data_IF_448163564451
#
_entry.id   IF_448163564451
#
_cell.length_a   1.000
_cell.length_b   1.000
_cell.length_c   1.000
_cell.angle_alpha   90.00
_cell.angle_beta   90.00
_cell.angle_gamma   90.00
#
_symmetry.space_group_name_H-M   'P 1'
#
loop_
_entity.id
_entity.type
_entity.pdbx_description
1 polymer ?
#
# COMPACT_ATOMS: atom_id res chain seq x y z
N UNK A 1 -15.92 43.74 -36.28
CA UNK A 1 -16.80 43.98 -34.89
C UNK A 1 -16.86 42.49 -34.68
N UNK A 2 -16.64 41.56 -33.65
CA UNK A 2 -16.04 41.98 -32.65
C UNK A 2 -15.24 40.83 -31.86
N UNK A 3 -14.26 40.11 -31.97
CA UNK A 3 -13.04 39.74 -31.45
C UNK A 3 -12.59 40.09 -30.07
N UNK A 4 -12.82 41.12 -29.64
CA UNK A 4 -12.53 41.75 -28.12
C UNK A 4 -13.48 41.53 -27.58
N UNK A 5 -14.29 40.70 -27.66
CA UNK A 5 -15.45 40.41 -26.44
C UNK A 5 -15.05 39.07 -25.96
N UNK A 6 -14.02 38.03 -26.37
CA UNK A 6 -13.44 36.69 -25.95
C UNK A 6 -12.33 37.15 -24.87
N UNK A 7 -12.18 37.48 -24.32
CA UNK A 7 -11.23 38.85 -23.04
C UNK A 7 -12.40 38.69 -22.11
N UNK A 8 -12.01 38.16 -20.41
CA UNK A 8 -12.81 37.77 -19.25
C UNK A 8 -14.02 36.81 -18.47
N UNK A 9 -13.96 36.20 -19.41
CA UNK A 9 -14.98 34.43 -18.60
C UNK A 9 -13.92 34.45 -17.16
N UNK A 10 -12.90 34.82 -16.62
CA UNK A 10 -12.36 34.04 -15.13
C UNK A 10 -12.55 33.14 -14.48
N UNK A 11 -14.29 32.50 -13.99
CA UNK A 11 -14.58 31.14 -14.02
C UNK A 11 -15.55 30.84 -15.32
N UNK A 12 -15.49 29.57 -15.42
CA UNK A 12 -16.08 28.46 -16.45
C UNK A 12 -15.37 27.74 -17.21
N UNK A 13 -16.32 26.38 -17.21
CA UNK A 13 -15.35 25.45 -17.69
C UNK A 13 -16.49 25.09 -18.59
N UNK A 14 -16.67 24.44 -19.77
CA UNK A 14 -17.85 24.04 -20.41
C UNK A 14 -17.67 22.43 -20.04
N UNK A 15 -19.00 21.96 -20.14
CA UNK A 15 -19.03 20.51 -19.23
C UNK A 15 -18.65 19.45 -19.67
N UNK A 16 -18.25 18.22 -18.84
CA UNK A 16 -17.03 17.14 -20.04
C UNK A 16 -15.75 17.59 -20.24
N UNK A 17 -15.33 18.63 -20.32
CA UNK A 17 -13.98 19.11 -20.45
C UNK A 17 -13.14 19.00 -19.47
N UNK A 18 -11.88 18.60 -19.34
CA UNK A 18 -10.58 18.98 -18.61
C UNK A 18 -9.65 19.82 -18.97
N UNK A 19 -10.42 21.42 -19.00
CA UNK A 19 -9.09 22.59 -18.83
C UNK A 19 -9.01 22.70 -17.57
N UNK A 20 -7.28 22.62 -17.52
CA UNK A 20 -6.87 23.73 -16.04
C UNK A 20 -6.51 24.92 -16.57
N UNK A 21 -6.43 25.99 -15.76
CA UNK A 21 -5.93 27.45 -15.47
C UNK A 21 -5.02 27.59 -14.28
N UNK A 22 -3.70 28.22 -14.82
CA UNK A 22 -2.95 28.85 -13.74
C UNK A 22 -3.92 29.93 -12.50
N UNK A 23 -3.61 29.78 -10.97
CA UNK A 23 -3.99 30.73 -10.23
C UNK A 23 -4.19 31.52 -10.66
N UNK A 24 -5.64 32.19 -10.11
CA UNK A 24 -5.97 33.90 -9.85
C UNK A 24 -6.35 33.97 -9.03
N UNK A 25 -5.85 34.82 -8.30
CA UNK A 25 -6.70 35.62 -7.13
C UNK A 25 -7.62 36.59 -7.03
N UNK A 26 -8.41 36.02 -8.36
CA UNK A 26 -9.52 36.89 -8.57
C UNK A 26 -10.61 35.94 -8.25
N UNK A 27 -10.43 34.64 -8.17
CA UNK A 27 -11.07 33.59 -7.61
C UNK A 27 -11.49 33.43 -5.83
N UNK A 28 -10.69 33.89 -5.03
CA UNK A 28 -11.08 34.54 -4.34
C UNK A 28 -11.82 35.61 -3.84
N UNK A 29 -12.05 36.60 -4.53
CA UNK A 29 -13.03 37.86 -5.16
C UNK A 29 -14.83 36.67 -6.00
N UNK A 30 -14.31 36.11 -6.43
CA UNK A 30 -15.64 35.24 -6.88
C UNK A 30 -16.18 34.54 -5.69
N UNK A 31 -15.51 34.07 -4.80
CA UNK A 31 -15.95 33.23 -3.64
C UNK A 31 -16.59 34.50 -2.79
N UNK A 32 -15.93 34.93 -2.13
CA UNK A 32 -16.51 36.03 -1.43
C UNK A 32 -17.43 36.66 -1.99
N UNK A 33 -18.04 37.22 -3.18
CA UNK A 33 -19.20 37.73 -3.87
C UNK A 33 -20.24 36.53 -3.43
N UNK A 34 -20.01 35.37 -4.09
CA UNK A 34 -21.26 34.70 -4.21
C UNK A 34 -21.52 34.02 -2.76
N UNK A 35 -20.52 34.50 -1.92
CA UNK A 35 -20.77 33.60 -0.20
C UNK A 35 -21.72 34.89 0.54
N UNK A 36 -21.65 36.15 -0.08
CA UNK A 36 -22.61 37.37 0.61
C UNK A 36 -24.13 36.81 -0.57
N UNK A 37 -24.28 36.23 -1.27
CA UNK A 37 -25.22 36.37 -1.84
C UNK A 37 -25.75 35.11 -1.18
N UNK A 38 -24.95 33.88 -1.09
CA UNK A 38 -25.95 32.67 -0.64
C UNK A 38 -26.36 33.03 0.96
N UNK A 39 -25.49 33.86 2.01
CA UNK A 39 -26.06 34.42 2.85
C UNK A 39 -27.19 34.73 3.00
N UNK A 40 -26.98 35.89 2.18
CA UNK A 40 -28.59 36.79 1.83
C UNK A 40 -30.17 35.70 1.65
N UNK A 41 -29.71 34.64 0.79
CA UNK A 41 -30.45 33.78 0.05
C UNK A 41 -30.89 33.09 1.46
N UNK A 42 -30.23 32.04 1.80
CA UNK A 42 -30.07 31.16 2.39
C UNK A 42 -29.82 30.96 3.98
N UNK A 43 -29.50 32.31 4.61
CA UNK A 43 -29.51 32.72 6.30
C UNK A 43 -27.74 32.69 6.61
N UNK A 44 -27.77 33.19 7.60
CA UNK A 44 -26.57 33.64 8.25
C UNK A 44 -26.17 32.25 9.20
N UNK A 45 -26.93 31.41 9.85
CA UNK A 45 -26.95 30.46 10.40
C UNK A 45 -26.12 29.14 10.02
N UNK A 46 -26.08 28.92 8.19
CA UNK A 46 -25.31 28.14 7.84
C UNK A 46 -23.80 28.78 7.96
N UNK A 47 -22.98 27.60 7.78
CA UNK A 47 -21.19 27.86 7.62
C UNK A 47 -20.98 27.53 6.06
N UNK A 48 -20.09 28.66 5.52
CA UNK A 48 -20.01 28.39 4.06
C UNK A 48 -18.45 29.06 3.70
N UNK A 49 -17.70 27.70 3.46
CA UNK A 49 -16.21 27.71 3.14
C UNK A 49 -15.66 27.90 1.83
N UNK A 50 -14.32 28.58 1.20
CA UNK A 50 -14.18 28.10 -0.16
C UNK A 50 -13.51 27.05 0.24
N UNK A 51 -13.30 25.68 -0.68
CA UNK A 51 -12.69 24.72 -0.80
C UNK A 51 -12.37 24.17 -2.16
N UNK A 52 -11.66 23.36 -2.81
CA UNK A 52 -11.56 23.07 -3.78
C UNK A 52 -9.71 23.66 -4.29
N UNK A 53 -9.78 23.52 -5.07
CA UNK A 53 -8.09 23.94 -5.71
C UNK A 53 -8.36 25.49 -5.92
N UNK A 54 -9.26 25.89 -6.40
CA UNK A 54 -9.64 27.82 -6.52
C UNK A 54 -9.30 28.11 -5.21
N UNK A 55 -9.42 27.78 -4.12
CA UNK A 55 -9.18 28.26 -3.08
C UNK A 55 -7.56 27.92 -2.16
N UNK A 56 -7.16 27.61 -3.15
CA UNK A 56 -5.33 27.17 -2.60
C UNK A 56 -4.45 27.91 -3.57
N UNK A 57 -3.78 28.73 -2.78
CA UNK A 57 -2.50 30.11 -3.69
C UNK A 57 -2.18 29.46 -4.91
N UNK A 58 -1.64 29.47 -5.69
CA UNK A 58 -0.75 28.94 -6.32
C UNK A 58 -1.00 27.64 -7.44
N UNK A 59 -2.23 26.99 -6.69
CA UNK A 59 -2.84 25.61 -7.07
C UNK A 59 -3.59 26.07 -8.92
N UNK A 60 -2.74 25.14 -9.64
CA UNK A 60 -3.59 25.04 -11.07
C UNK A 60 -5.01 24.23 -10.83
N UNK A 61 -5.99 24.81 -11.30
CA UNK A 61 -7.45 24.51 -11.09
C UNK A 61 -8.14 24.45 -12.42
N UNK A 62 -9.28 24.11 -12.28
CA UNK A 62 -10.52 23.86 -13.57
C UNK A 62 -11.13 25.67 -12.87
N UNK A 63 -11.47 26.27 -13.29
CA UNK A 63 -12.06 27.04 -13.04
C UNK A 63 -13.32 27.77 -12.70
N UNK A 64 -13.35 27.11 -11.16
CA UNK A 64 -15.06 26.63 -11.01
C UNK A 64 -14.91 26.63 -9.68
N UNK A 65 -15.58 27.86 -9.10
CA UNK A 65 -15.54 27.80 -7.62
C UNK A 65 -16.27 26.86 -6.84
N UNK A 66 -15.60 25.94 -6.01
CA UNK A 66 -16.03 25.24 -5.25
C UNK A 66 -16.53 25.29 -3.67
N UNK A 67 -18.02 25.46 -3.09
CA UNK A 67 -18.06 25.99 -2.01
C UNK A 67 -18.83 24.83 -1.42
N UNK A 68 -18.44 25.11 -0.12
CA UNK A 68 -18.99 23.63 1.30
C UNK A 68 -19.80 24.37 2.41
N UNK A 69 -21.02 23.88 2.43
CA UNK A 69 -22.41 24.41 3.20
C UNK A 69 -22.65 23.03 4.06
N UNK A 70 -22.48 23.87 5.57
CA UNK A 70 -22.24 23.31 6.84
C UNK A 70 -23.58 23.57 7.27
N UNK A 71 -24.87 22.66 6.90
CA UNK A 71 -26.21 22.53 7.27
C UNK A 71 -25.98 21.49 8.89
N UNK A 72 -27.31 21.62 9.79
CA UNK A 72 -27.50 21.29 11.00
C UNK A 72 -27.85 19.46 10.90
N UNK A 73 -28.81 19.21 10.01
CA UNK A 73 -29.19 17.91 8.97
C UNK A 73 -29.33 18.04 8.01
N UNK A 74 -29.15 16.46 7.11
CA UNK A 74 -29.48 16.64 5.63
C UNK A 74 -30.65 16.32 5.25
N UNK A 75 -31.81 15.97 6.33
CA UNK A 75 -33.59 16.36 5.80
C UNK A 75 -33.41 17.74 5.82
N UNK A 76 -32.98 18.91 6.07
CA UNK A 76 -33.10 19.88 6.18
C UNK A 76 -32.86 20.31 4.31
N UNK A 77 -32.48 19.87 3.75
CA UNK A 77 -32.10 19.82 2.20
C UNK A 77 -33.04 20.81 1.51
N UNK A 78 -34.13 20.20 1.70
CA UNK A 78 -35.46 20.79 1.03
C UNK A 78 -36.04 22.22 1.30
N UNK A 79 -35.43 22.89 2.56
CA UNK A 79 -35.61 24.31 2.68
C UNK A 79 -34.36 25.31 2.37
N UNK A 80 -33.71 24.25 1.01
CA UNK A 80 -32.54 25.35 0.27
C UNK A 80 -32.51 25.18 -1.03
N UNK A 81 -33.10 23.96 -1.17
CA UNK A 81 -33.55 23.82 -2.86
C UNK A 81 -33.96 24.97 -3.56
N UNK A 82 -35.22 25.87 -3.18
CA UNK A 82 -36.01 26.89 -4.10
C UNK A 82 -34.99 28.00 -3.92
N UNK A 83 -34.65 28.05 -2.57
CA UNK A 83 -33.92 29.75 -2.60
C UNK A 83 -32.86 29.37 -3.31
N UNK A 84 -32.00 28.05 -3.53
CA UNK A 84 -30.62 28.03 -4.41
C UNK A 84 -31.04 28.16 -5.80
N UNK A 85 -32.24 27.54 -6.35
CA UNK A 85 -32.69 27.70 -7.59
C UNK A 85 -32.90 28.74 -8.48
N UNK A 86 -33.70 29.69 -6.99
CA UNK A 86 -33.65 31.40 -7.65
C UNK A 86 -32.30 32.12 -7.56
N UNK A 87 -31.30 31.38 -7.17
CA UNK A 87 -29.78 32.33 -7.06
C UNK A 87 -29.17 31.51 -8.55
N UNK A 88 -30.07 30.64 -9.46
CA UNK A 88 -29.46 29.51 -10.91
C UNK A 88 -28.36 28.56 -10.15
N UNK A 89 -28.89 27.69 -9.11
CA UNK A 89 -28.25 26.75 -9.08
C UNK A 89 -29.14 25.43 -9.22
N UNK A 90 -28.81 24.56 -10.00
CA UNK A 90 -29.32 23.34 -9.94
C UNK A 90 -29.13 22.13 -9.00
N UNK A 91 -30.41 21.50 -8.29
CA UNK A 91 -30.28 20.54 -7.78
C UNK A 91 -29.50 19.13 -8.40
N UNK A 92 -28.86 18.67 -7.95
CA UNK A 92 -28.13 17.06 -8.33
C UNK A 92 -28.30 16.02 -7.71
N UNK A 93 -28.85 16.06 -6.34
CA UNK A 93 -29.06 14.75 -5.29
C UNK A 93 -27.59 14.84 -4.91
N UNK A 94 -27.67 13.79 -4.77
CA UNK A 94 -26.20 12.64 -4.02
C UNK A 94 -25.00 12.95 -5.02
N UNK A 95 -25.03 12.93 -6.07
CA UNK A 95 -24.65 12.82 -7.31
C UNK A 95 -23.27 12.16 -6.99
N UNK A 96 -23.41 10.57 -6.64
CA UNK A 96 -22.42 9.81 -6.51
C UNK A 96 -21.61 9.88 -4.93
N UNK A 97 -21.74 10.87 -4.47
CA UNK A 97 -21.13 11.00 -3.10
C UNK A 97 -22.03 10.77 -1.73
N UNK A 98 -22.37 9.43 -1.25
CA UNK A 98 -22.88 9.88 0.11
C UNK A 98 -22.80 10.94 1.04
N UNK A 99 -23.88 11.00 1.87
CA UNK A 99 -23.71 12.21 2.64
C UNK A 99 -23.67 13.36 2.43
N UNK A 100 -23.88 13.73 0.96
CA UNK A 100 -23.85 15.24 0.34
C UNK A 100 -24.72 15.70 -0.55
N UNK A 101 -25.43 16.90 -0.60
CA UNK A 101 -26.38 17.46 -1.37
C UNK A 101 -25.09 18.15 -2.64
N UNK A 102 -25.27 18.51 -3.86
CA UNK A 102 -24.48 18.68 -5.10
C UNK A 102 -25.32 19.80 -5.72
N UNK A 103 -24.94 21.05 -5.92
CA UNK A 103 -25.25 22.34 -6.79
C UNK A 103 -24.68 22.59 -7.15
N UNK A 104 -25.08 23.10 -8.77
CA UNK A 104 -24.30 23.16 -9.84
C UNK A 104 -25.14 24.60 -10.28
N UNK A 105 -23.80 25.59 -10.75
CA UNK A 105 -24.59 26.74 -11.16
C UNK A 105 -24.08 26.94 -12.73
N UNK A 106 -24.47 27.97 -13.39
CA UNK A 106 -24.13 27.63 -14.98
C UNK A 106 -25.36 28.28 -15.79
N UNK A 107 -24.64 28.30 -16.96
CA UNK A 107 -25.65 28.35 -18.55
C UNK A 107 -26.14 26.94 -19.22
N UNK A 108 -26.09 25.83 -18.14
CA UNK A 108 -26.15 24.58 -18.58
C UNK A 108 -25.60 23.95 -19.36
N UNK A 109 -24.51 24.32 -20.10
CA UNK A 109 -23.25 24.08 -21.21
C UNK A 109 -21.44 24.00 -20.11
N UNK A 110 -21.96 25.15 -19.54
CA UNK A 110 -20.63 25.59 -18.52
C UNK A 110 -21.15 25.83 -17.05
N UNK A 111 -20.33 25.25 -16.56
CA UNK A 111 -20.12 25.21 -14.78
C UNK A 111 -19.23 26.39 -14.26
N UNK A 112 -20.22 27.37 -13.35
CA UNK A 112 -19.06 28.12 -13.05
C UNK A 112 -18.83 28.20 -11.22
N UNK A 113 -19.90 27.78 -10.92
CA UNK A 113 -19.85 27.81 -9.61
C UNK A 113 -20.70 26.01 -8.77
N UNK A 114 -19.70 25.02 -7.79
CA UNK A 114 -20.00 23.87 -7.28
C UNK A 114 -20.58 24.80 -5.82
N UNK A 115 -21.60 23.49 -5.92
CA UNK A 115 -21.83 24.07 -4.00
C UNK A 115 -22.14 22.43 -3.15
N UNK A 116 -21.12 22.06 -2.35
CA UNK A 116 -21.59 20.99 -1.73
C UNK A 116 -22.12 21.42 -0.02
N UNK A 117 -23.57 20.66 0.07
CA UNK A 117 -24.40 20.57 1.34
C UNK A 117 -23.71 19.26 1.75
N UNK A 118 -23.70 19.53 2.95
CA UNK A 118 -23.18 18.44 3.74
C UNK A 118 -23.36 18.72 5.15
N UNK A 119 -23.40 17.95 6.39
CA UNK A 119 -23.69 18.32 7.61
C UNK A 119 -22.39 18.51 8.37
N UNK A 120 -22.73 19.71 9.56
CA UNK A 120 -21.82 20.44 9.62
C UNK A 120 -20.82 19.60 10.84
N UNK A 121 -19.60 19.66 10.83
CA UNK A 121 -18.44 18.73 11.40
C UNK A 121 -18.66 17.25 11.04
N UNK A 122 -19.38 16.81 9.87
CA UNK A 122 -19.67 15.83 9.60
C UNK A 122 -17.86 15.14 9.08
N UNK A 123 -17.80 13.66 8.59
CA UNK A 123 -16.52 13.71 7.48
C UNK A 123 -16.45 14.06 6.53
N UNK A 124 -17.42 14.29 5.40
CA UNK A 124 -17.17 15.13 4.20
C UNK A 124 -17.14 16.80 4.48
N UNK A 125 -17.75 17.17 5.64
CA UNK A 125 -17.21 18.87 6.14
C UNK A 125 -15.67 18.99 6.44
N UNK A 126 -14.91 17.94 7.47
CA UNK A 126 -13.52 17.48 7.93
C UNK A 126 -12.84 17.53 6.55
N UNK A 127 -13.39 16.42 5.79
CA UNK A 127 -12.16 16.07 4.93
C UNK A 127 -11.72 17.01 3.90
N UNK A 128 -12.74 18.03 2.95
CA UNK A 128 -12.36 19.46 2.39
C UNK A 128 -12.03 20.00 3.37
N UNK A 129 -12.03 20.59 4.34
CA UNK A 129 -11.23 21.70 4.84
C UNK A 129 -9.80 20.84 5.22
N UNK A 130 -9.79 19.80 5.77
CA UNK A 130 -8.57 18.94 6.17
C UNK A 130 -7.37 19.24 5.07
N UNK A 131 -7.77 18.88 3.92
CA UNK A 131 -7.48 18.46 2.44
C UNK A 131 -6.88 20.23 2.12
N UNK A 132 -7.72 21.14 1.82
CA UNK A 132 -7.29 22.68 1.87
C UNK A 132 -6.28 23.26 2.80
N UNK A 133 -6.40 23.25 4.03
CA UNK A 133 -5.35 23.43 4.61
C UNK A 133 -4.30 22.99 4.84
N UNK A 134 -3.94 21.79 4.32
CA UNK A 134 -3.31 21.13 3.87
C UNK A 134 -2.12 21.61 3.18
N UNK A 135 -2.75 21.90 1.26
CA UNK A 135 -2.64 22.17 0.41
C UNK A 135 -2.16 23.68 0.71
N UNK A 136 -2.77 24.50 1.68
CA UNK A 136 -2.08 26.19 1.59
C UNK A 136 -0.88 25.79 2.70
N UNK A 137 -0.29 25.12 3.80
CA UNK A 137 0.10 24.66 4.76
C UNK A 137 1.43 24.18 4.57
N UNK A 138 1.36 23.02 3.68
CA UNK A 138 2.89 22.30 3.06
C UNK A 138 2.62 22.53 1.48
N UNK A 139 3.76 23.31 1.27
CA UNK A 139 4.44 23.12 -0.40
C UNK A 139 4.40 21.70 -1.04
N UNK A 140 5.08 20.85 -0.57
CA UNK A 140 5.26 19.94 -0.92
C UNK A 140 3.90 18.77 -1.46
N UNK A 141 3.54 18.87 -0.50
CA UNK A 141 1.73 18.02 -1.02
C UNK A 141 1.34 19.48 -1.82
N UNK A 142 1.28 20.41 -1.86
CA UNK A 142 0.62 21.03 -2.91
C UNK A 142 1.22 21.30 -3.85
N UNK A 143 2.91 20.94 -4.37
CA UNK A 143 3.28 20.79 -5.45
C UNK A 143 3.35 19.34 -5.92
N UNK A 144 3.43 18.46 -5.19
CA UNK A 144 2.64 17.18 -5.84
C UNK A 144 1.42 16.98 -6.61
N UNK A 145 0.50 17.66 -6.21
CA UNK A 145 -0.64 17.72 -6.35
C UNK A 145 -0.98 18.62 -7.26
N UNK A 146 -0.47 19.54 -7.67
CA UNK A 146 -0.15 20.50 -8.92
C UNK A 146 0.56 19.63 -9.92
N UNK A 147 1.79 18.63 -10.08
CA UNK A 147 1.88 17.75 -10.53
C UNK A 147 1.08 16.77 -11.60
N UNK A 148 0.67 15.97 -9.86
CA UNK A 148 -0.74 14.99 -10.57
C UNK A 148 -1.66 15.79 -11.17
N UNK A 149 -2.22 16.90 -11.22
CA UNK A 149 -3.35 17.27 -11.55
C UNK A 149 -3.04 17.51 -13.46
N UNK A 150 -1.71 18.08 -13.37
CA UNK A 150 -1.01 18.34 -15.11
C UNK A 150 -1.18 16.62 -15.83
N UNK A 151 -0.31 16.07 -15.23
CA UNK A 151 -0.21 14.87 -16.07
C UNK A 151 -1.51 14.19 -15.72
N UNK A 152 -2.76 14.30 -15.16
CA UNK A 152 -3.85 13.86 -15.30
C UNK A 152 -5.06 14.34 -16.17
N UNK A 153 -4.63 16.14 -16.34
CA UNK A 153 -5.28 16.63 -17.24
C UNK A 153 -5.17 16.27 -18.78
N UNK A 154 -3.56 16.03 -19.03
CA UNK A 154 -2.47 15.69 -19.92
C UNK A 154 -3.30 14.39 -20.57
N UNK A 155 -3.32 13.32 -19.70
CA UNK A 155 -3.69 11.75 -20.14
C UNK A 155 -5.39 11.81 -19.85
N UNK A 156 -6.15 12.19 -19.27
CA UNK A 156 -7.55 12.34 -19.46
C UNK A 156 -8.39 13.58 -19.80
N UNK A 157 -7.97 14.54 -20.94
CA UNK A 157 -8.49 15.54 -21.20
C UNK A 157 -9.81 15.51 -21.55
N UNK A 158 -10.48 14.53 -22.60
CA UNK A 158 -11.86 14.45 -22.74
C UNK A 158 -12.53 13.30 -22.04
N UNK A 159 -12.10 12.57 -20.05
CA UNK A 159 -12.52 11.78 -19.81
C UNK A 159 -12.53 12.29 -17.95
N UNK A 160 -13.83 13.19 -18.15
CA UNK A 160 -13.83 13.95 -16.56
C UNK A 160 -13.97 13.05 -15.43
N UNK A 161 -15.12 12.13 -15.30
CA UNK A 161 -14.78 10.55 -14.30
C UNK A 161 -13.56 10.48 -14.16
N UNK A 162 -12.60 9.87 -14.71
CA UNK A 162 -11.61 8.77 -15.07
C UNK A 162 -10.64 10.12 -14.34
N UNK A 163 -10.76 11.44 -14.75
CA UNK A 163 -9.53 12.29 -13.83
C UNK A 163 -9.76 12.74 -12.82
N UNK A 164 -11.56 12.70 -12.40
CA UNK A 164 -12.27 12.79 -10.70
C UNK A 164 -11.40 12.04 -9.62
N UNK A 165 -11.92 10.55 -10.17
CA UNK A 165 -11.30 9.51 -9.68
C UNK A 165 -10.31 9.79 -9.15
N UNK A 166 -9.08 9.31 -10.38
CA UNK A 166 -7.39 9.39 -10.05
C UNK A 166 -7.28 10.55 -9.04
N UNK A 167 -7.07 11.06 -8.88
CA UNK A 167 -7.33 12.14 -7.48
C UNK A 167 -7.62 11.65 -6.04
N UNK A 168 -8.38 11.17 -6.09
CA UNK A 168 -8.66 10.50 -4.63
C UNK A 168 -8.24 9.37 -3.90
N UNK A 169 -7.54 8.85 -4.55
CA UNK A 169 -6.07 8.27 -3.75
C UNK A 169 -5.15 9.34 -3.52
N UNK A 170 -4.43 9.98 -4.50
CA UNK A 170 -3.71 11.51 -3.79
C UNK A 170 -4.43 11.81 -2.59
N UNK A 171 -5.70 12.64 -2.65
CA UNK A 171 -6.28 12.77 -1.48
C UNK A 171 -6.50 12.25 -0.29
N UNK A 172 -6.72 10.83 0.13
CA UNK A 172 -6.96 10.29 1.23
C UNK A 172 -5.18 9.83 1.42
N UNK A 173 -4.18 10.06 0.95
CA UNK A 173 -2.90 9.78 1.12
C UNK A 173 -2.36 10.82 1.87
N UNK A 174 -2.65 12.15 1.40
CA UNK A 174 -2.12 13.37 1.61
C UNK A 174 -2.78 13.48 2.93
N UNK A 175 -4.34 13.48 3.40
CA UNK A 175 -4.76 13.88 4.76
C UNK A 175 -4.77 12.81 5.81
N UNK A 176 -4.22 11.74 5.43
CA UNK A 176 -3.70 10.79 6.63
C UNK A 176 -1.61 11.01 7.15
N UNK A 177 -0.98 11.08 6.36
CA UNK A 177 -0.02 11.16 6.57
C UNK A 177 1.10 12.17 5.63
N UNK A 178 1.04 13.54 6.09
CA UNK A 178 1.42 14.51 4.77
C UNK A 178 3.12 14.75 4.46
N UNK A 179 3.91 14.73 5.52
CA UNK A 179 4.78 14.83 5.40
C UNK A 179 5.85 13.46 4.72
N UNK A 180 5.52 12.50 5.62
CA UNK A 180 6.59 11.39 5.65
C UNK A 180 6.36 10.54 4.52
N UNK A 181 4.93 10.45 4.27
CA UNK A 181 4.49 9.77 2.90
C UNK A 181 5.00 10.17 1.42
N UNK A 182 5.01 11.72 1.11
CA UNK A 182 5.10 12.14 0.25
C UNK A 182 6.65 12.05 -0.10
N UNK A 183 7.04 11.70 0.35
CA UNK A 183 8.74 11.59 0.20
C UNK A 183 9.02 10.46 -0.42
N UNK A 184 7.94 9.33 0.32
CA UNK A 184 8.11 7.66 -0.45
C UNK A 184 7.32 7.75 -1.47
N UNK A 185 5.98 8.14 -1.74
CA UNK A 185 5.59 8.21 -3.23
C UNK A 185 6.48 8.82 -4.15
N UNK A 186 7.20 10.12 -3.74
CA UNK A 186 7.94 10.35 -5.33
C UNK A 186 9.26 9.19 -5.29
N UNK A 187 9.62 8.67 -4.59
CA UNK A 187 10.64 7.54 -4.63
C UNK A 187 9.71 6.24 -5.55
N UNK A 188 8.43 6.36 -5.64
CA UNK A 188 7.54 5.34 -6.00
C UNK A 188 7.34 6.32 -7.86
N UNK A 189 7.32 7.15 -8.20
CA UNK A 189 7.53 7.79 -9.58
C UNK A 189 8.54 7.14 -10.38
N UNK A 190 9.49 6.44 -10.27
CA UNK A 190 10.36 5.42 -10.54
C UNK A 190 11.10 4.14 -9.75
N UNK A 191 9.99 3.50 -10.07
CA UNK A 191 9.82 1.90 -8.73
C UNK A 191 11.32 1.17 -8.93
N UNK A 192 12.10 1.17 -8.39
CA UNK A 192 13.25 0.26 -8.07
C UNK A 192 13.42 -0.62 -7.02
N UNK A 193 12.54 -0.60 -6.14
CA UNK A 193 12.07 -1.28 -5.05
C UNK A 193 13.14 -2.81 -4.93
N UNK A 194 12.58 -3.58 -6.12
CA UNK A 194 12.79 -4.57 -5.80
C UNK A 194 13.92 -4.85 -7.14
N UNK A 195 14.61 -6.46 -7.63
CA UNK A 195 15.65 -6.75 -8.42
C UNK A 195 15.15 -6.41 -9.80
N UNK A 196 13.73 -6.80 -10.03
CA UNK A 196 12.91 -6.57 -11.29
C UNK A 196 13.30 -4.72 -12.19
N UNK A 197 13.57 -3.79 -11.13
CA UNK A 197 13.95 -2.48 -11.50
C UNK A 197 13.19 -2.45 -12.43
N UNK A 198 11.67 -2.31 -12.46
CA UNK A 198 10.89 -2.08 -13.56
C UNK A 198 10.79 -0.01 -13.54
N UNK A 199 11.23 0.68 -13.20
CA UNK A 199 11.56 1.97 -13.25
C UNK A 199 9.94 2.85 -13.48
N UNK A 200 8.33 1.95 -13.52
CA UNK A 200 7.45 2.65 -13.63
C UNK A 200 7.06 3.43 -12.53
N UNK A 201 5.86 4.47 -13.23
CA UNK A 201 5.33 5.43 -12.16
C UNK A 201 4.23 4.67 -11.10
N UNK A 202 4.40 3.81 -10.17
CA UNK A 202 3.50 3.05 -9.52
C UNK A 202 2.05 4.30 -9.13
N UNK A 203 2.16 5.56 -9.43
CA UNK A 203 0.58 6.05 -9.24
C UNK A 203 -0.15 6.00 -10.24
N UNK A 204 0.00 5.28 -11.57
CA UNK A 204 -0.65 5.30 -12.52
C UNK A 204 -0.39 3.89 -13.38
N UNK A 205 0.83 3.01 -12.83
CA UNK A 205 1.08 2.10 -13.46
C UNK A 205 1.09 0.75 -12.45
N UNK A 206 1.39 -0.59 -12.89
CA UNK A 206 2.03 -1.88 -11.81
C UNK A 206 2.69 -2.40 -12.53
N UNK A 207 3.72 -2.64 -12.12
CA UNK A 207 4.84 -3.52 -12.41
C UNK A 207 4.72 -4.73 -12.69
N UNK A 208 5.83 -5.87 -12.47
CA UNK A 208 5.57 -7.21 -12.15
C UNK A 208 4.91 -7.35 -11.48
N UNK A 209 5.33 -7.23 -10.01
CA UNK A 209 4.29 -7.13 -8.91
C UNK A 209 2.93 -6.68 -8.43
N UNK A 210 2.72 -6.44 -10.01
CA UNK A 210 1.30 -5.60 -9.88
C UNK A 210 0.60 -4.56 -8.31
N UNK A 211 1.79 -3.98 -7.84
CA UNK A 211 1.66 -3.18 -6.51
C UNK A 211 1.70 -2.06 -7.41
N UNK A 212 0.84 -1.07 -6.25
CA UNK A 212 0.82 0.34 -6.45
C UNK A 212 0.79 1.22 -5.58
N UNK A 213 0.78 2.15 -5.00
CA UNK A 213 1.34 3.48 -3.84
C UNK A 213 0.84 2.95 -2.54
N UNK A 214 -0.62 2.50 -2.81
CA UNK A 214 -1.25 1.37 -1.48
C UNK A 214 -0.45 0.54 -1.06
N UNK A 215 -0.45 -0.07 0.09
CA UNK A 215 -0.42 -1.46 0.42
C UNK A 215 -1.50 -2.19 -0.10
N UNK A 216 -1.35 -3.65 -0.25
CA UNK A 216 -2.47 -3.91 -0.70
C UNK A 216 -2.65 -5.74 0.41
N UNK A 217 -3.78 -5.58 1.10
CA UNK A 217 -3.78 -6.79 2.63
C UNK A 217 -5.08 -7.74 2.01
N UNK A 218 -4.73 -8.64 2.42
CA UNK A 218 -5.97 -9.94 2.44
C UNK A 218 -6.45 -9.87 3.55
N UNK A 219 -5.50 -10.08 5.48
CA UNK A 219 -6.19 -10.51 5.90
C UNK A 219 -4.47 -10.03 7.19
N UNK A 220 -5.23 -9.99 8.42
CA UNK A 220 -4.37 -9.63 9.11
C UNK A 220 -4.84 -10.30 10.67
N UNK A 221 -4.25 -11.16 11.94
CA UNK A 221 -4.89 -11.98 12.79
C UNK A 221 -3.32 -12.26 13.72
N UNK A 222 -4.01 -12.70 14.57
CA UNK A 222 -2.44 -13.65 15.40
C UNK A 222 -2.78 -14.95 14.53
N UNK A 223 -1.33 -15.33 14.10
CA UNK A 223 -1.27 -16.59 13.48
C UNK A 223 -0.36 -17.61 14.45
N UNK A 224 -0.62 -18.93 14.34
CA UNK A 224 0.05 -19.84 15.03
C UNK A 224 0.58 -20.85 14.30
N UNK A 225 0.71 -20.74 12.90
CA UNK A 225 1.47 -21.71 12.11
C UNK A 225 2.66 -21.40 11.83
N UNK A 226 3.22 -20.03 12.59
CA UNK A 226 4.45 -19.64 11.78
C UNK A 226 5.60 -20.41 13.23
N UNK A 227 6.70 -20.81 13.13
CA UNK A 227 7.71 -20.93 14.15
C UNK A 227 7.18 -21.05 15.28
N UNK A 228 7.87 -22.18 16.08
CA UNK A 228 7.33 -21.85 17.54
C UNK A 228 7.88 -20.63 18.74
N UNK A 229 9.14 -20.23 17.69
CA UNK A 229 9.91 -19.09 18.50
C UNK A 229 9.18 -18.08 18.39
N UNK A 230 7.88 -17.85 17.12
CA UNK A 230 7.86 -16.64 16.59
C UNK A 230 6.63 -16.57 17.35
N UNK A 231 5.49 -17.57 16.40
CA UNK A 231 4.14 -18.01 17.31
C UNK A 231 3.57 -17.50 18.68
N UNK A 232 4.77 -18.56 19.66
CA UNK A 232 4.81 -18.96 20.78
C UNK A 232 3.33 -19.03 21.42
N UNK A 233 2.92 -18.38 22.82
CA UNK A 233 1.41 -18.82 23.35
C UNK A 233 0.47 -17.81 22.81
N UNK A 234 1.06 -16.81 22.16
CA UNK A 234 0.29 -15.68 21.94
C UNK A 234 -0.23 -15.50 20.56
N UNK A 235 0.45 -15.70 19.88
CA UNK A 235 0.46 -16.19 18.34
C UNK A 235 1.04 -14.66 17.93
N UNK A 236 1.71 -15.23 16.36
CA UNK A 236 2.26 -14.05 15.47
C UNK A 236 1.48 -13.27 15.02
N UNK A 237 1.50 -11.76 14.90
CA UNK A 237 0.38 -10.68 14.70
C UNK A 237 0.96 -10.69 13.23
N UNK A 238 0.16 -11.35 12.39
CA UNK A 238 0.88 -11.46 10.92
C UNK A 238 -0.38 -11.00 9.87
N UNK A 239 0.49 -10.13 9.07
CA UNK A 239 -0.07 -9.42 8.23
C UNK A 239 0.36 -10.19 6.56
N UNK A 240 -0.49 -10.62 6.14
CA UNK A 240 -0.52 -11.23 4.69
C UNK A 240 -0.63 -10.29 3.25
N UNK A 241 0.30 -9.94 3.01
CA UNK A 241 -0.04 -8.94 1.92
C UNK A 241 -0.44 -8.95 0.61
N UNK A 242 -1.02 -8.75 -0.50
CA UNK A 242 -1.60 -9.19 -1.70
C UNK A 242 -0.47 -8.86 -2.62
N UNK A 243 -0.73 -9.27 -3.77
CA UNK A 243 0.83 -8.96 -4.19
C UNK A 243 2.15 -9.70 -4.35
N UNK A 244 3.10 -10.11 -5.28
CA UNK A 244 4.76 -10.61 -5.02
C UNK A 244 5.30 -9.84 -6.28
N UNK A 245 6.62 -9.79 -5.74
CA UNK A 245 7.86 -9.65 -7.00
C UNK A 245 8.10 -11.09 -7.57
N UNK A 246 7.61 -12.03 -7.05
CA UNK A 246 8.35 -13.38 -7.34
C UNK A 246 6.96 -13.86 -7.99
N UNK A 247 7.03 -15.24 -8.83
CA UNK A 247 5.96 -15.65 -9.64
C UNK A 247 6.14 -17.27 -9.43
N UNK A 248 6.11 -17.72 -8.60
CA UNK A 248 6.44 -18.88 -7.59
C UNK A 248 4.93 -19.97 -8.82
N UNK A 249 5.40 -20.88 -9.51
CA UNK A 249 3.93 -21.66 -10.03
C UNK A 249 3.56 -22.42 -9.09
N UNK A 250 4.54 -23.27 -7.66
CA UNK A 250 3.56 -23.69 -6.62
C UNK A 250 3.66 -23.02 -6.08
N UNK A 251 3.31 -21.50 -5.60
CA UNK A 251 3.03 -20.56 -4.38
C UNK A 251 1.69 -21.25 -3.52
N UNK A 252 1.89 -21.49 -2.37
CA UNK A 252 0.37 -21.78 -1.38
C UNK A 252 0.04 -20.49 -1.40
N UNK A 253 0.39 -19.36 -1.23
CA UNK A 253 -0.56 -18.20 -1.37
C UNK A 253 -0.97 -17.32 -2.43
N UNK A 254 -0.98 -18.21 -3.57
CA UNK A 254 -1.23 -17.96 -5.05
C UNK A 254 -2.27 -16.85 -4.93
N UNK A 255 -3.52 -17.02 -4.25
CA UNK A 255 -4.61 -16.49 -4.17
C UNK A 255 -4.41 -14.94 -3.83
N UNK A 256 -3.57 -14.39 -3.02
CA UNK A 256 -3.28 -13.55 -2.68
C UNK A 256 -1.96 -12.50 -3.83
N UNK A 257 -0.68 -14.03 -3.76
CA UNK A 257 0.39 -12.94 -4.37
C UNK A 257 0.21 -13.08 -5.88
N UNK A 258 -1.09 -14.19 -6.56
CA UNK A 258 -0.75 -14.31 -8.04
C UNK A 258 -2.11 -13.70 -8.53
N UNK A 259 -3.38 -13.78 -7.87
CA UNK A 259 -4.67 -13.38 -7.88
C UNK A 259 -5.08 -11.89 -7.45
N UNK A 260 -4.00 -11.81 -6.69
CA UNK A 260 -4.15 -10.02 -5.69
C UNK A 260 -5.22 -9.99 -5.28
N UNK A 261 -5.77 -11.07 -4.44
CA UNK A 261 -7.16 -11.13 -3.91
C UNK A 261 -7.19 -9.93 -2.48
N UNK A 262 -7.90 -9.40 -1.92
CA UNK A 262 -7.16 -8.26 -0.48
C UNK A 262 -7.91 -6.71 -1.09
N UNK A 263 -7.59 -5.95 -0.33
CA UNK A 263 -8.35 -4.47 -0.29
C UNK A 263 -6.94 -3.42 -0.21
N UNK A 264 -6.70 -2.17 -0.97
CA UNK A 264 -5.90 -1.63 -0.78
C UNK A 264 -5.99 -0.86 1.13
N UNK A 265 -4.60 -0.43 1.28
CA UNK A 265 -4.70 0.64 2.55
C UNK A 265 -3.64 1.02 2.73
N UNK A 266 -3.85 2.45 3.10
CA UNK A 266 -2.51 3.55 2.96
C UNK A 266 -1.96 3.11 4.07
N UNK A 267 -0.69 3.91 4.38
CA UNK A 267 0.67 3.52 4.77
C UNK A 267 -0.08 4.00 7.01
N UNK A 268 -0.76 4.91 6.97
CA UNK A 268 -1.49 4.94 8.16
C UNK A 268 -2.44 4.29 9.01
N UNK A 269 -3.17 3.28 7.70
CA UNK A 269 -3.68 2.17 8.08
C UNK A 269 -3.20 1.29 8.41
N UNK A 270 -2.08 0.83 7.55
CA UNK A 270 -1.05 -0.54 8.19
C UNK A 270 -0.66 -0.11 9.39
N UNK A 271 -0.03 1.53 9.64
CA UNK A 271 0.46 1.33 11.44
C UNK A 271 -1.00 1.24 12.20
N UNK A 272 -1.99 1.57 11.97
CA UNK A 272 -3.02 1.81 12.68
C UNK A 272 -3.31 -0.09 12.79
N UNK A 273 -3.44 -1.15 11.67
CA UNK A 273 -3.26 -2.31 12.20
C UNK A 273 -2.09 -3.30 12.91
N UNK A 274 -1.12 -2.36 12.85
CA UNK A 274 0.06 -2.66 13.39
C UNK A 274 -0.35 -2.84 14.97
N UNK A 275 -0.67 -1.16 15.76
CA UNK A 275 -0.75 -1.29 16.69
C UNK A 275 -2.38 -2.52 17.27
N UNK A 276 -3.20 -2.31 16.35
CA UNK A 276 -4.63 -3.28 16.78
C UNK A 276 -3.95 -4.65 17.25
N UNK A 277 -3.26 -4.88 16.44
CA UNK A 277 -2.52 -6.34 16.63
C UNK A 277 -1.42 -6.65 17.72
N UNK A 278 -0.64 -5.50 18.21
CA UNK A 278 0.21 -5.49 19.58
C UNK A 278 -0.86 -5.57 20.60
N UNK A 279 -2.26 -4.51 20.79
CA UNK A 279 -3.53 -4.59 21.77
C UNK A 279 -4.11 -6.07 21.87
N UNK A 280 -4.10 -6.66 20.83
CA UNK A 280 -4.10 -8.25 20.97
C UNK A 280 -2.83 -9.02 21.16
N UNK A 281 -2.08 -8.75 21.89
CA UNK A 281 -1.39 -9.41 22.37
C UNK A 281 -0.15 -10.05 21.77
N UNK A 282 -0.13 -10.13 20.67
CA UNK A 282 0.69 -10.60 19.39
C UNK A 282 2.36 -10.34 20.07
N UNK A 283 2.99 -11.76 19.53
CA UNK A 283 4.46 -11.48 20.19
C UNK A 283 5.11 -10.58 19.40
N UNK A 284 5.10 -10.44 18.34
CA UNK A 284 5.51 -9.58 16.86
C UNK A 284 4.28 -9.06 16.17
N UNK A 285 4.81 -8.30 15.00
CA UNK A 285 4.08 -8.26 13.72
C UNK A 285 4.98 -8.69 13.24
N UNK A 286 4.71 -9.35 12.20
CA UNK A 286 5.03 -10.42 11.05
C UNK A 286 4.04 -10.40 9.68
N UNK A 287 4.80 -9.70 8.77
CA UNK A 287 5.04 -8.70 7.41
C UNK A 287 5.71 -10.10 6.55
N UNK A 288 3.84 -10.76 6.03
CA UNK A 288 4.41 -11.64 4.82
C UNK A 288 4.15 -11.49 3.10
N UNK A 289 5.40 -11.56 2.57
CA UNK A 289 5.78 -11.08 1.24
C UNK A 289 5.36 -9.33 1.17
N UNK A 290 6.59 -8.61 1.95
CA UNK A 290 6.85 -7.60 2.26
C UNK A 290 7.31 -6.03 0.93
N UNK A 291 8.12 -7.64 0.11
CA UNK A 291 9.37 -6.78 -0.69
C UNK A 291 9.00 -5.59 -1.53
N UNK A 292 7.57 -6.29 -2.16
CA UNK A 292 7.33 -4.98 -3.14
C UNK A 292 6.66 -3.86 -2.72
N UNK A 293 6.61 -3.69 -1.29
CA UNK A 293 5.70 -2.49 -0.40
C UNK A 293 6.88 -1.89 0.81
N UNK A 294 8.03 -1.96 0.16
CA UNK A 294 8.87 -2.10 1.49
C UNK A 294 9.42 -0.12 1.71
N UNK A 295 9.27 0.10 1.07
CA UNK A 295 9.19 2.06 1.28
C UNK A 295 7.58 2.29 1.76
N UNK A 296 6.50 1.49 1.55
CA UNK A 296 5.50 2.04 2.37
C UNK A 296 5.59 1.31 3.92
N UNK A 297 6.57 0.15 3.78
CA UNK A 297 6.21 -0.34 5.32
C UNK A 297 7.17 -0.13 5.91
N UNK A 298 8.48 0.65 5.59
CA UNK A 298 9.68 1.65 6.13
C UNK A 298 8.74 2.60 6.79
N UNK A 299 7.98 3.53 6.44
CA UNK A 299 6.99 4.85 7.09
C UNK A 299 5.91 3.86 7.70
N UNK A 300 5.26 3.02 7.49
CA UNK A 300 3.96 2.49 8.02
C UNK A 300 4.56 2.03 9.41
N UNK A 301 6.04 1.44 9.47
CA UNK A 301 6.49 1.02 10.63
C UNK A 301 6.96 2.27 11.94
N UNK A 302 7.38 3.33 11.04
CA UNK A 302 8.14 4.40 11.88
C UNK A 302 6.64 5.10 12.64
N UNK A 303 6.00 5.48 11.94
CA UNK A 303 4.72 5.82 12.19
C UNK A 303 3.81 5.01 13.43
N UNK A 304 4.19 3.95 13.24
CA UNK A 304 3.45 2.96 13.96
C UNK A 304 4.50 3.21 15.90
N UNK A 305 5.46 3.53 15.42
CA UNK A 305 6.60 3.34 16.44
C UNK A 305 6.40 4.85 17.09
N UNK A 306 6.45 6.25 16.54
CA UNK A 306 5.94 7.17 17.21
C UNK A 306 4.38 7.04 18.05
N UNK A 307 3.36 6.19 17.31
CA UNK A 307 2.50 5.86 18.09
C UNK A 307 2.53 4.68 18.97
N UNK A 308 3.32 4.31 19.72
CA UNK A 308 3.60 3.49 20.93
C UNK A 308 4.06 1.80 20.51
N UNK A 309 3.77 1.57 19.32
CA UNK A 309 4.50 0.32 18.96
C UNK A 309 5.61 -0.24 19.62
N UNK A 310 6.01 -1.12 20.25
CA UNK A 310 6.81 -1.73 20.73
C UNK A 310 7.22 -3.03 20.86
N UNK A 311 6.02 -3.69 20.30
CA UNK A 311 6.67 -5.39 19.71
C UNK A 311 7.80 -5.34 18.42
N UNK A 312 8.41 -6.62 18.32
CA UNK A 312 9.18 -6.89 17.13
C UNK A 312 8.64 -6.95 15.94
N UNK A 313 9.42 -6.59 14.89
CA UNK A 313 8.61 -6.51 13.37
C UNK A 313 9.51 -7.80 13.03
N UNK A 314 9.12 -8.62 12.48
CA UNK A 314 9.18 -9.93 11.30
C UNK A 314 9.15 -9.52 10.03
N UNK A 315 10.37 -9.65 9.44
CA UNK A 315 10.45 -10.03 7.77
C UNK A 315 10.02 -10.89 7.13
N UNK A 316 9.15 -11.64 6.89
CA UNK A 316 8.91 -12.90 6.12
C UNK A 316 8.71 -12.47 4.70
N UNK A 317 9.50 -12.39 4.36
CA UNK A 317 9.94 -12.97 2.50
C UNK A 317 10.55 -13.37 1.68
N UNK A 318 10.70 -13.77 0.46
CA UNK A 318 11.06 -15.27 -0.50
C UNK A 318 12.57 -14.71 -0.98
N UNK A 319 13.22 -13.48 -0.14
CA UNK A 319 14.59 -13.52 -0.14
C UNK A 319 15.45 -12.76 -1.27
N UNK A 320 13.95 -12.24 -2.76
CA UNK A 320 14.45 -11.83 -3.73
C UNK A 320 14.30 -10.54 -3.43
N UNK A 321 15.36 -9.79 -3.29
CA UNK A 321 15.22 -8.11 -2.50
C UNK A 321 16.46 -7.54 -2.68
N UNK A 322 16.47 -6.26 -3.09
CA UNK A 322 17.74 -5.51 -3.29
C UNK A 322 18.06 -5.32 -1.95
N UNK A 323 19.77 -5.24 -1.70
CA UNK A 323 20.54 -5.13 -1.16
C UNK A 323 20.22 -3.38 -0.28
N UNK A 324 19.99 -2.02 -1.38
CA UNK A 324 20.01 -1.15 -1.25
C UNK A 324 18.34 -0.72 -0.72
N UNK A 325 17.44 -1.70 -1.23
CA UNK A 325 16.34 -1.54 -0.41
C UNK A 325 16.04 -2.32 0.91
N UNK A 326 16.71 -3.25 1.27
CA UNK A 326 16.94 -3.58 2.38
C UNK A 326 17.58 -2.94 3.50
N UNK A 327 18.56 -2.45 2.91
CA UNK A 327 19.65 -1.29 3.84
C UNK A 327 18.93 0.06 4.67
N UNK A 328 17.57 0.28 3.63
CA UNK A 328 16.66 1.27 4.53
C UNK A 328 15.81 0.94 5.51
N UNK A 329 16.07 -0.53 5.90
CA UNK A 329 14.50 -1.05 7.07
C UNK A 329 15.52 -1.27 7.96
N UNK A 330 17.18 -0.74 8.00
CA UNK A 330 18.12 -0.87 9.00
C UNK A 330 17.78 -0.46 10.30
N UNK A 331 17.78 -0.91 11.38
CA UNK A 331 16.98 -0.50 13.00
C UNK A 331 15.46 -0.41 12.45
N UNK A 332 14.90 -0.92 12.11
CA UNK A 332 13.33 -1.11 12.18
C UNK A 332 12.74 -2.19 11.59
N UNK A 333 13.77 -3.53 11.15
CA UNK A 333 13.51 -4.96 11.18
C UNK A 333 14.48 -5.69 12.48
N UNK A 334 13.52 -6.40 13.29
CA UNK A 334 13.80 -6.91 14.41
C UNK A 334 14.59 -8.29 13.90
N UNK A 335 13.60 -8.88 13.15
CA UNK A 335 14.11 -10.17 12.94
C UNK A 335 13.49 -10.71 11.61
N UNK A 336 14.61 -11.31 10.85
CA UNK A 336 14.47 -11.39 9.17
C UNK A 336 14.43 -13.34 9.24
N UNK A 337 13.07 -13.02 8.07
CA UNK A 337 12.71 -14.54 7.94
C UNK A 337 12.48 -14.85 6.31
N UNK A 338 13.52 -14.83 5.68
CA UNK A 338 13.85 -15.32 4.23
C UNK A 338 13.45 -16.28 4.08
N UNK A 339 12.65 -16.83 2.98
CA UNK A 339 12.32 -18.14 2.31
C UNK A 339 13.92 -18.02 1.10
N UNK A 340 14.88 -19.22 1.43
CA UNK A 340 16.23 -19.14 0.47
C UNK A 340 15.55 -20.51 -0.36
N UNK A 341 15.00 -20.26 -1.48
CA UNK A 341 14.55 -21.00 -2.20
C UNK A 341 15.48 -22.06 -3.91
N UNK A 342 16.35 -21.63 -3.93
CA UNK A 342 17.30 -22.05 -5.03
C UNK A 342 18.29 -21.33 -4.89
N UNK A 343 19.39 -22.24 -5.29
CA UNK A 343 20.71 -22.64 -5.61
C UNK A 343 21.45 -22.45 -7.17
N UNK A 344 20.57 -22.65 -8.17
CA UNK A 344 20.34 -22.55 -9.74
C UNK A 344 19.50 -21.81 -10.30
N UNK A 345 19.80 -21.27 -11.30
CA UNK A 345 19.23 -20.12 -12.18
C UNK A 345 18.20 -20.88 -13.39
N UNK A 346 18.59 -21.56 -13.29
CA UNK A 346 17.54 -22.53 -13.89
C UNK A 346 16.18 -23.00 -13.50
N UNK A 347 16.65 -23.46 -12.02
CA UNK A 347 15.19 -23.72 -11.34
C UNK A 347 14.38 -22.53 -11.25
N UNK A 348 14.93 -21.74 -10.72
CA UNK A 348 14.66 -20.15 -10.13
C UNK A 348 13.87 -19.75 -11.71
N UNK A 349 14.54 -19.70 -12.46
CA UNK A 349 13.56 -18.86 -13.79
C UNK A 349 12.56 -19.99 -14.14
N UNK A 350 12.63 -21.08 -13.81
CA UNK A 350 11.48 -22.27 -14.45
C UNK A 350 10.09 -22.60 -13.54
N UNK A 351 10.56 -22.04 -11.97
CA UNK A 351 9.65 -22.39 -11.18
C UNK A 351 9.16 -20.69 -10.86
N UNK A 352 10.27 -19.75 -10.94
CA UNK A 352 9.64 -18.65 -10.20
C UNK A 352 9.56 -17.46 -10.87
N UNK A 353 10.06 -17.42 -12.52
CA UNK A 353 10.07 -16.27 -13.15
C UNK A 353 11.30 -15.24 -12.73
N UNK A 354 12.79 -16.50 -12.08
CA UNK A 354 13.22 -15.08 -11.63
C UNK A 354 15.01 -15.67 -11.69
N UNK A 355 15.61 -15.58 -13.27
CA UNK A 355 16.36 -16.29 -13.20
C UNK A 355 17.73 -16.07 -12.77
N UNK A 356 18.08 -14.68 -11.68
CA UNK A 356 19.09 -14.51 -11.12
C UNK A 356 18.78 -14.15 -9.86
N UNK A 357 17.62 -15.32 -9.36
CA UNK A 357 17.14 -15.42 -8.09
C UNK A 357 18.79 -16.38 -6.69
N UNK A 358 19.78 -17.21 -7.26
CA UNK A 358 20.54 -17.38 -6.59
C UNK A 358 21.52 -16.40 -5.72
N UNK A 359 21.96 -15.34 -6.82
CA UNK A 359 23.08 -14.33 -6.15
C UNK A 359 22.49 -12.99 -5.53
N UNK A 360 21.14 -12.99 -5.82
CA UNK A 360 20.08 -11.69 -5.48
C UNK A 360 19.78 -12.44 -4.18
N UNK A 361 19.46 -13.76 -3.93
CA UNK A 361 18.86 -13.98 -2.53
C UNK A 361 20.18 -13.99 -1.47
N UNK A 362 21.03 -14.77 -2.19
CA UNK A 362 22.51 -14.69 -1.56
C UNK A 362 22.91 -13.01 -0.87
N UNK A 363 22.58 -12.26 -1.80
CA UNK A 363 23.01 -10.91 -0.78
C UNK A 363 22.47 -10.29 -0.14
N UNK A 364 20.93 -10.27 -0.53
CA UNK A 364 19.91 -10.11 0.59
C UNK A 364 19.77 -10.46 2.03
N UNK A 365 20.15 -11.88 1.73
CA UNK A 365 20.19 -12.90 2.98
C UNK A 365 21.40 -12.42 4.05
N UNK A 366 23.06 -12.02 3.06
CA UNK A 366 24.19 -11.53 3.82
C UNK A 366 23.64 -10.15 4.76
N UNK A 367 22.69 -9.26 3.92
CA UNK A 367 22.63 -8.01 4.09
C UNK A 367 21.46 -8.16 5.13
N UNK A 368 20.64 -8.96 5.37
CA UNK A 368 19.36 -8.68 6.57
C UNK A 368 20.61 -9.19 7.60
N UNK A 369 21.44 -10.62 7.49
CA UNK A 369 22.43 -10.66 8.82
C UNK A 369 22.77 -10.26 8.88
N UNK A 370 23.52 -9.01 8.23
CA UNK A 370 24.60 -7.65 8.48
C UNK A 370 23.83 -6.55 9.97
N UNK A 371 22.37 -6.52 9.42
CA UNK A 371 21.79 -6.15 10.12
C UNK A 371 21.01 -6.45 11.62
N UNK A 372 20.74 -7.44 12.11
CA UNK A 372 20.19 -8.35 13.04
C UNK A 372 21.20 -9.39 13.62
N UNK A 373 22.26 -9.93 12.75
CA UNK A 373 23.03 -10.89 13.12
C UNK A 373 22.39 -12.54 13.61
N UNK A 374 22.74 -13.34 14.38
CA UNK A 374 22.16 -14.57 14.71
C UNK A 374 20.72 -14.18 15.77
N UNK A 375 20.00 -15.10 15.44
CA UNK A 375 18.84 -15.39 16.27
C UNK A 375 18.97 -15.14 17.44
N UNK A 376 18.25 -14.19 18.29
CA UNK A 376 18.15 -14.24 20.09
C UNK A 376 17.08 -14.54 20.56
N UNK A 377 16.83 -15.17 21.21
CA UNK A 377 15.90 -15.69 22.40
C UNK A 377 15.62 -15.55 23.41
N UNK A 378 13.96 -14.87 24.07
CA UNK A 378 14.23 -14.06 24.90
C UNK A 378 13.92 -15.63 26.33
N UNK A 379 14.16 -15.28 27.37
CA UNK A 379 13.81 -15.72 28.30
C UNK A 379 12.43 -17.23 29.09
N UNK A 380 11.21 -16.82 27.29
CA UNK A 380 10.59 -17.50 26.96
C UNK A 380 10.24 -18.10 25.84
N UNK A 381 11.46 -18.38 25.70
CA UNK A 381 11.13 -19.15 24.14
C UNK A 381 11.03 -18.24 23.11
N UNK A 382 11.01 -17.13 23.07
CA UNK A 382 10.59 -16.37 22.01
C UNK A 382 11.72 -15.33 21.44
N UNK A 383 11.47 -15.51 19.75
CA UNK A 383 12.66 -14.66 18.95
C UNK A 383 12.23 -13.04 19.03
N UNK A 384 13.38 -12.60 19.76
CA UNK A 384 13.31 -11.04 19.58
C UNK A 384 14.19 -10.04 18.34
N UNK A 385 15.09 -10.77 18.29
CA UNK A 385 16.00 -10.22 17.42
C UNK A 385 16.67 -11.26 16.18
N UNK A 386 17.59 -10.65 14.99
CA UNK A 386 17.96 -11.76 14.54
C UNK A 386 17.41 -12.44 13.18
N UNK A 387 18.17 -13.87 12.86
CA UNK A 387 17.99 -14.07 11.53
C UNK A 387 17.79 -15.42 11.30
N UNK A 388 16.41 -15.86 11.17
CA UNK A 388 15.91 -17.47 10.92
C UNK A 388 15.41 -17.69 8.96
N UNK A 389 16.28 -19.03 8.35
CA UNK A 389 16.67 -18.95 7.23
C UNK A 389 15.02 -20.15 6.92
N UNK A 390 14.24 -19.80 5.89
CA UNK A 390 13.06 -21.01 5.69
C UNK A 390 13.80 -21.63 4.44
N UNK A 391 13.81 -22.98 4.50
CA UNK A 391 14.13 -23.77 3.50
C UNK A 391 12.96 -24.57 3.06
N UNK A 392 12.36 -24.46 2.28
CA UNK A 392 11.14 -25.48 1.49
C UNK A 392 11.79 -26.59 0.74
N UNK A 393 12.10 -27.55 1.46
CA UNK A 393 12.09 -28.81 0.20
C UNK A 393 11.59 -28.86 -0.93
N UNK A 394 11.84 -28.69 -1.81
CA UNK A 394 11.38 -29.11 -3.43
C UNK A 394 11.36 -30.97 -4.01
N UNK A 395 10.99 -31.35 -4.21
CA UNK A 395 10.97 -32.79 -4.84
C UNK A 395 11.90 -32.77 -5.84
N UNK A 396 12.79 -33.33 -6.18
CA UNK A 396 14.09 -33.64 -7.04
C UNK A 396 14.72 -33.03 -6.78
N UNK A 397 14.90 -32.02 -5.49
CA UNK A 397 15.86 -30.75 -5.56
C UNK A 397 17.13 -31.16 -4.57
N UNK A 398 17.53 -32.00 -4.02
CA UNK A 398 18.14 -32.44 -2.87
C UNK A 398 19.75 -31.60 -3.33
N UNK A 399 20.43 -31.70 -4.47
CA UNK A 399 21.81 -30.92 -4.78
C UNK A 399 21.83 -29.68 -4.43
N UNK A 400 20.40 -28.90 -4.78
CA UNK A 400 20.31 -27.47 -4.53
C UNK A 400 20.32 -27.09 -3.00
N UNK A 401 19.36 -28.05 -1.77
CA UNK A 401 19.10 -28.00 -0.41
C UNK A 401 20.13 -27.82 -0.28
N UNK A 402 21.51 -29.15 -0.43
CA UNK A 402 22.34 -28.66 0.18
C UNK A 402 23.54 -27.76 -0.10
N UNK A 403 23.38 -27.69 -1.42
CA UNK A 403 24.47 -26.27 -1.73
C UNK A 403 23.99 -24.87 -0.85
N UNK A 404 22.61 -25.11 -1.11
CA UNK A 404 21.87 -23.70 0.29
C UNK A 404 22.73 -23.93 1.79
N UNK A 405 22.34 -25.09 2.07
CA UNK A 405 22.65 -25.36 3.64
C UNK A 405 24.42 -25.24 3.97
N UNK A 406 25.35 -25.86 2.47
CA UNK A 406 26.61 -25.32 2.65
C UNK A 406 27.06 -24.11 3.02
N UNK A 407 26.49 -23.44 1.50
CA UNK A 407 26.94 -21.67 1.53
C UNK A 407 26.39 -21.24 2.53
N UNK A 408 24.56 -21.39 3.76
CA UNK A 408 25.25 -20.79 5.07
C UNK A 408 25.94 -21.48 5.67
N UNK A 409 26.68 -22.39 6.13
CA UNK A 409 27.74 -22.49 7.28
C UNK A 409 28.71 -22.14 6.97
N UNK A 410 29.00 -21.87 5.48
CA UNK A 410 30.36 -21.01 5.17
C UNK A 410 30.44 -19.54 5.54
N UNK A 411 29.30 -19.21 4.61
CA UNK A 411 29.46 -17.75 5.25
C UNK A 411 28.40 -17.07 6.37
N UNK A 412 27.02 -17.57 7.20
CA UNK A 412 26.99 -17.04 8.20
C UNK A 412 27.03 -17.98 9.91
N UNK A 413 27.45 -19.18 9.11
CA UNK A 413 27.77 -20.07 10.70
C UNK A 413 26.88 -21.16 10.59
N UNK A 414 27.04 -22.05 11.38
CA UNK A 414 26.64 -23.05 11.96
C UNK A 414 25.46 -22.91 12.89
N UNK A 415 25.50 -22.10 13.73
CA UNK A 415 24.60 -21.04 14.75
C UNK A 415 23.13 -20.60 13.61
N UNK A 416 23.33 -20.36 12.80
CA UNK A 416 22.19 -19.97 11.87
C UNK A 416 20.88 -21.13 12.29
N UNK A 417 19.94 -20.38 12.56
CA UNK A 417 19.02 -20.84 13.03
C UNK A 417 18.21 -21.46 11.44
N UNK A 418 17.84 -22.95 11.03
CA UNK A 418 17.66 -23.21 9.63
C UNK A 418 15.99 -23.83 10.47
N UNK A 419 14.79 -23.67 9.49
CA UNK A 419 13.47 -23.41 9.28
C UNK A 419 13.60 -24.54 8.27
N UNK A 420 13.66 -26.17 8.56
CA UNK A 420 13.40 -27.00 6.90
C UNK A 420 11.94 -27.93 7.43
N UNK A 421 11.39 -27.08 6.01
CA UNK A 421 10.17 -27.46 5.95
C UNK A 421 9.84 -28.51 5.00
N UNK A 422 8.90 -29.40 5.34
CA UNK A 422 8.52 -30.61 4.73
C UNK A 422 7.10 -30.35 3.90
N UNK A 423 6.66 -28.92 4.20
CA UNK A 423 4.97 -28.80 4.04
C UNK A 423 4.92 -28.73 2.31
N UNK A 424 5.59 -28.79 1.57
CA UNK A 424 5.57 -28.35 -0.37
C UNK A 424 4.58 -29.60 -0.43
N UNK A 425 3.51 -29.06 -1.27
CA UNK A 425 2.37 -29.79 -1.83
C UNK A 425 2.19 -29.03 -3.14
N UNK A 426 1.59 -29.62 -4.43
CA UNK A 426 1.50 -29.17 -5.25
C UNK A 426 0.55 -28.64 -5.20
N UNK A 427 -0.04 -27.22 -6.22
CA UNK A 427 -0.61 -26.12 -6.00
C UNK A 427 -0.71 -25.19 -6.41
N UNK A 428 -1.38 -24.43 -7.33
CA UNK A 428 -1.34 -23.40 -7.87
C UNK A 428 -1.26 -23.87 -9.47
N UNK A 429 -0.30 -23.67 -9.88
CA UNK A 429 0.28 -24.36 -11.52
C UNK A 429 1.54 -25.13 -11.65
N UNK A 430 1.98 -25.60 -10.16
CA UNK A 430 2.75 -27.05 -10.11
C UNK A 430 1.89 -27.89 -11.17
N UNK A 431 1.17 -28.22 -11.32
CA UNK A 431 0.68 -28.80 -12.25
C UNK A 431 1.17 -29.69 -13.81
N UNK A 432 1.64 -28.10 -14.06
CA UNK A 432 2.12 -28.12 -15.44
C UNK A 432 3.33 -28.80 -15.39
N UNK A 433 4.27 -28.73 -14.39
CA UNK A 433 5.34 -29.23 -14.03
C UNK A 433 5.46 -30.61 -13.45
N UNK A 434 6.16 -32.20 -14.51
CA UNK A 434 5.91 -33.27 -13.95
C UNK A 434 6.59 -33.65 -12.51
N UNK A 435 7.78 -32.90 -12.66
CA UNK A 435 8.91 -32.77 -11.46
C UNK A 435 8.64 -32.73 -10.04
N UNK A 436 7.70 -31.26 -10.29
CA UNK A 436 7.37 -31.01 -8.78
C UNK A 436 5.55 -31.30 -8.96
N UNK A 437 5.26 -31.51 -9.55
CA UNK A 437 3.36 -32.49 -9.55
C UNK A 437 3.44 -33.57 -8.15
N UNK A 438 3.79 -33.15 -7.44
CA UNK A 438 3.65 -34.88 -6.44
C UNK A 438 4.64 -33.94 -4.81
N UNK A 439 4.13 -34.57 -3.80
CA UNK A 439 4.71 -34.50 -2.75
C UNK A 439 6.11 -34.90 -2.33
N UNK A 440 6.42 -34.54 -1.14
CA UNK A 440 7.72 -35.20 -0.82
C UNK A 440 7.73 -36.57 -0.39
N UNK A 441 8.74 -37.58 -0.97
CA UNK A 441 8.78 -39.00 -0.75
C UNK A 441 9.27 -38.84 1.08
N UNK A 442 9.30 -39.89 1.84
CA UNK A 442 9.93 -39.50 3.21
C UNK A 442 11.61 -39.81 2.97
N UNK A 443 11.79 -40.66 2.05
CA UNK A 443 13.29 -40.27 1.83
C UNK A 443 13.81 -39.43 1.50
N UNK A 444 13.31 -38.29 0.89
CA UNK A 444 13.49 -37.14 0.19
C UNK A 444 13.95 -36.23 1.29
N UNK A 445 13.21 -35.96 2.22
CA UNK A 445 12.90 -35.58 3.45
C UNK A 445 13.98 -35.90 4.49
N UNK A 446 14.36 -36.99 4.75
CA UNK A 446 14.86 -37.34 5.90
C UNK A 446 16.68 -37.73 5.10
N UNK A 447 16.91 -37.18 3.79
CA UNK A 447 18.05 -37.41 3.11
C UNK A 447 18.34 -35.75 3.35
N UNK A 448 17.49 -34.66 3.45
CA UNK A 448 17.74 -33.05 3.58
C UNK A 448 18.09 -32.89 4.70
N UNK A 449 17.27 -33.71 6.03
CA UNK A 449 17.65 -33.41 7.68
C UNK A 449 19.12 -34.29 7.94
N UNK A 450 19.22 -35.14 7.42
CA UNK A 450 20.93 -35.97 7.29
C UNK A 450 21.99 -34.92 6.90
N UNK A 451 21.93 -33.64 5.88
CA UNK A 451 22.30 -33.07 5.23
C UNK A 451 22.88 -31.99 6.38
N UNK A 452 21.89 -31.76 6.98
CA UNK A 452 21.59 -30.46 7.87
C UNK A 452 22.76 -30.99 9.21
N UNK A 453 22.56 -32.20 10.26
CA UNK A 453 23.38 -32.90 10.98
C UNK A 453 24.28 -32.84 10.53
N UNK A 454 24.95 -33.37 9.04
CA UNK A 454 26.57 -33.67 8.92
C UNK A 454 26.95 -32.47 8.64
N UNK A 455 26.46 -31.50 8.37
CA UNK A 455 27.04 -30.22 8.24
C UNK A 455 27.37 -29.67 9.60
N UNK A 456 26.49 -29.68 10.71
CA UNK A 456 26.54 -29.61 12.11
C UNK A 456 26.27 -27.99 12.48
N UNK A 457 24.62 -28.09 11.54
CA UNK A 457 23.55 -26.79 12.38
C UNK A 457 23.65 -27.13 13.67
N UNK A 458 24.14 -26.12 14.46
CA UNK A 458 23.08 -26.53 15.98
C UNK A 458 21.59 -25.91 16.58
N UNK A 459 21.25 -25.24 15.24
CA UNK A 459 19.77 -24.86 15.65
C UNK A 459 18.95 -24.90 14.43
N UNK A 460 17.98 -25.48 14.82
CA UNK A 460 16.87 -25.46 13.59
C UNK A 460 15.74 -26.10 14.29
N UNK A 461 14.66 -25.91 13.09
CA UNK A 461 13.03 -26.83 13.09
C UNK A 461 13.39 -27.64 12.24
N UNK A 462 12.90 -28.93 12.59
CA UNK A 462 12.53 -29.94 11.70
C UNK A 462 10.90 -30.05 12.08
N UNK A 463 10.66 -30.19 10.52
CA UNK A 463 8.78 -30.40 10.60
C UNK A 463 8.65 -31.86 10.83
N UNK A 464 7.55 -32.57 11.04
CA UNK A 464 7.38 -33.55 10.72
C UNK A 464 6.34 -33.30 9.60
N UNK A 465 6.68 -35.11 8.86
CA UNK A 465 6.03 -35.23 7.33
C UNK A 465 4.48 -35.05 7.38
N UNK A 466 3.79 -33.78 7.28
CA UNK A 466 2.62 -33.97 7.61
C UNK A 466 1.92 -33.13 6.15
N UNK A 467 1.16 -33.60 5.63
CA UNK A 467 0.96 -32.88 4.16
C UNK A 467 -0.73 -32.40 4.72
N UNK A 468 -0.74 -31.42 4.58
CA UNK A 468 -2.14 -30.50 5.21
C UNK A 468 -1.89 -28.99 5.22
N UNK A 469 -3.26 -29.00 3.91
CA UNK A 469 -3.14 -27.31 3.67
C UNK A 469 -3.95 -26.26 4.60
N UNK A 470 -4.02 -27.08 6.34
CA UNK A 470 -4.71 -26.80 7.14
C UNK A 470 -4.12 -25.43 7.72
N UNK A 471 -2.88 -25.39 7.61
CA UNK A 471 -1.64 -24.38 8.05
C UNK A 471 -1.87 -23.15 6.63
N UNK A 472 -2.57 -23.48 6.07
CA UNK A 472 -2.40 -22.01 4.88
C UNK A 472 -3.73 -21.21 4.95
N UNK A 473 -3.56 -19.90 5.87
CA UNK A 473 -4.84 -19.55 5.98
C UNK A 473 -6.20 -19.03 4.94
N UNK A 474 -7.33 -19.57 5.17
CA UNK A 474 -8.25 -19.21 3.91
C UNK A 474 -8.42 -17.77 3.79
N UNK A 475 -7.84 -17.56 2.33
CA UNK A 475 -7.90 -16.00 1.73
C UNK A 475 -9.38 -16.05 1.43
N UNK A 476 -9.86 -14.47 1.35
CA UNK A 476 -11.35 -14.43 0.46
C UNK A 476 -11.06 -13.16 -0.21
N UNK A 477 -11.99 -13.09 -1.49
CA UNK A 477 -11.49 -11.97 -2.54
C UNK A 477 -11.76 -10.72 -1.84
#
# INVERSE_FOLDING_TARGET
MDKKRMDAKMIGLENDIVKLSEYKQSWIEYFEKEKKLLREKIGYQVKIEHIGSTSVPGMIAKPIIDILIGIKSLDEIGNYIEPMNELGYEYKGEAGVPGRHFFRKGNGKVSTHHVHFVKYKSDNWNRHLKFRNLLRTNELVSRKYYELKKRLADTFSENRPLYTDSKSNFITIALRCPNNIITVLDELKSCTICPRNCEIDRWFQKGYCKSGVNVKINLWQKHFGEEPILSGSRGSGTIFFSNCNLGCVFCQNYQISQLGWGKEYSIGELADIMLELQESEAHNINLVSPTHYALQIREAIILAREKGLKIPIVWNSNAYEKVETLSQLSGLVDIYLPDFKYFSDVSARKYSDAENYPEIAKKAIKEMFRQVGHLQIDKNGIAVKGLLIRLLVLPENKNQTENILRWIAETLGKETYISLMSQYYPTYRASEFPEINRSLTPAEYQETVEILETLGFENGFVQELEITPEWTPRFKK
#
